data_IF_587002230267
#
_entry.id   IF_587002230267
#
_cell.length_a   1.000
_cell.length_b   1.000
_cell.length_c   1.000
_cell.angle_alpha   90.00
_cell.angle_beta   90.00
_cell.angle_gamma   90.00
#
_symmetry.space_group_name_H-M   'P 1'
#
loop_
_entity.id
_entity.type
_entity.pdbx_description
1 polymer ?
#
# COMPACT_ATOMS: atom_id res chain seq x y z
N UNK A 1 -33.75 -12.09 -26.21
CA UNK A 1 -35.26 -11.79 -25.74
C UNK A 1 -34.93 -11.83 -24.62
N UNK A 2 -35.48 -10.13 -24.10
CA UNK A 2 -35.09 -9.59 -22.72
C UNK A 2 -36.24 -10.40 -21.66
N UNK A 3 -36.09 -11.05 -20.52
CA UNK A 3 -37.34 -11.64 -19.77
C UNK A 3 -38.78 -10.13 -19.80
N UNK A 4 -39.51 -11.11 -19.28
CA UNK A 4 -40.60 -10.46 -19.12
C UNK A 4 -40.73 -9.81 -17.56
N UNK A 5 -40.24 -10.20 -16.73
CA UNK A 5 -40.07 -9.45 -15.37
C UNK A 5 -39.34 -7.86 -15.68
N UNK A 6 -38.33 -7.60 -16.68
CA UNK A 6 -37.81 -6.33 -16.29
C UNK A 6 -38.93 -5.30 -18.01
N UNK A 7 -39.88 -6.45 -19.21
CA UNK A 7 -40.40 -5.20 -19.88
C UNK A 7 -41.47 -4.43 -19.28
N UNK A 8 -42.15 -5.29 -18.15
CA UNK A 8 -42.86 -4.81 -17.22
C UNK A 8 -42.94 -3.28 -16.63
N UNK A 9 -41.58 -3.36 -15.60
CA UNK A 9 -41.13 -2.12 -15.18
C UNK A 9 -40.55 -0.95 -16.13
N UNK A 10 -40.41 -1.47 -17.48
CA UNK A 10 -39.53 -0.63 -18.46
C UNK A 10 -40.77 0.13 -19.29
N UNK A 11 -41.85 -0.49 -19.33
CA UNK A 11 -42.88 -0.04 -19.89
C UNK A 11 -43.47 1.24 -18.93
N UNK A 12 -43.67 0.41 -17.45
CA UNK A 12 -44.17 1.61 -16.51
C UNK A 12 -43.40 2.93 -16.54
N UNK A 13 -42.04 2.74 -16.83
CA UNK A 13 -41.30 3.65 -16.92
C UNK A 13 -41.80 5.17 -17.60
N UNK A 14 -41.50 4.48 -19.11
CA UNK A 14 -41.83 5.52 -20.15
C UNK A 14 -43.46 5.98 -20.00
N UNK A 15 -44.34 5.27 -18.70
CA UNK A 15 -45.72 5.99 -18.91
C UNK A 15 -45.92 6.84 -17.47
N UNK A 16 -45.10 6.52 -16.60
CA UNK A 16 -44.61 7.20 -15.32
C UNK A 16 -43.93 8.08 -14.72
N UNK A 17 -42.72 7.85 -15.75
CA UNK A 17 -41.27 8.01 -15.17
C UNK A 17 -40.77 7.43 -13.88
N UNK A 18 -41.39 6.27 -13.42
CA UNK A 18 -41.00 6.02 -12.29
C UNK A 18 -40.71 4.05 -12.49
N UNK A 19 -39.80 4.33 -11.74
CA UNK A 19 -39.16 2.20 -12.05
C UNK A 19 -38.50 1.89 -10.58
N UNK A 20 -38.91 0.99 -10.07
CA UNK A 20 -38.41 -0.12 -9.16
C UNK A 20 -37.31 -0.72 -9.83
N UNK A 21 -36.41 -0.67 -8.98
CA UNK A 21 -34.76 -1.19 -9.43
C UNK A 21 -34.44 -2.26 -7.65
N UNK A 22 -34.03 -3.21 -8.14
CA UNK A 22 -33.98 -4.07 -7.61
C UNK A 22 -32.12 -4.72 -7.95
N UNK A 23 -31.44 -5.62 -7.06
CA UNK A 23 -29.89 -6.26 -7.66
C UNK A 23 -30.17 -6.53 -8.82
N UNK A 24 -31.44 -7.46 -8.83
CA UNK A 24 -31.53 -8.36 -10.12
C UNK A 24 -31.64 -7.84 -11.28
N UNK A 25 -32.74 -6.94 -11.12
CA UNK A 25 -33.51 -6.12 -12.63
C UNK A 25 -32.32 -5.26 -12.70
N UNK A 26 -31.20 -4.57 -11.82
CA UNK A 26 -30.74 -3.37 -12.16
C UNK A 26 -29.80 -3.70 -13.69
N UNK A 27 -29.35 -4.54 -13.69
CA UNK A 27 -27.98 -5.08 -14.47
C UNK A 27 -29.21 -5.58 -15.97
N UNK A 28 -30.49 -5.72 -16.00
CA UNK A 28 -31.36 -6.01 -16.90
C UNK A 28 -31.37 -4.91 -17.48
N UNK A 29 -31.80 -4.03 -16.58
CA UNK A 29 -32.70 -2.79 -16.74
C UNK A 29 -31.46 -1.49 -17.29
N UNK A 30 -29.99 -1.62 -17.03
CA UNK A 30 -28.80 -1.24 -17.83
C UNK A 30 -28.24 -2.12 -19.30
N UNK A 31 -28.91 -3.15 -18.89
CA UNK A 31 -28.78 -3.75 -20.44
C UNK A 31 -29.78 -3.51 -21.50
N UNK A 32 -30.75 -3.47 -21.22
CA UNK A 32 -31.78 -2.11 -21.91
C UNK A 32 -31.98 -0.81 -22.01
N UNK A 33 -31.85 -0.10 -21.49
CA UNK A 33 -31.25 1.37 -21.53
C UNK A 33 -30.26 1.28 -22.18
N UNK A 34 -29.27 0.69 -21.76
CA UNK A 34 -27.92 1.09 -23.03
C UNK A 34 -28.36 0.79 -24.38
N UNK A 35 -29.09 -0.73 -24.41
CA UNK A 35 -29.52 -1.04 -25.71
C UNK A 35 -30.23 -0.27 -26.61
N UNK A 36 -31.15 0.74 -26.11
CA UNK A 36 -32.34 1.64 -26.19
C UNK A 36 -31.63 3.16 -26.24
N UNK A 37 -30.79 3.24 -25.88
CA UNK A 37 -30.08 4.66 -25.78
C UNK A 37 -31.09 5.71 -24.34
N UNK A 38 -31.62 5.18 -23.55
CA UNK A 38 -32.18 5.73 -22.73
C UNK A 38 -31.33 6.05 -21.49
N UNK A 39 -31.10 7.35 -21.83
CA UNK A 39 -29.67 7.81 -20.74
C UNK A 39 -29.67 8.04 -19.19
N UNK A 40 -31.34 8.68 -19.11
CA UNK A 40 -31.46 8.78 -17.63
C UNK A 40 -32.08 7.48 -16.81
N UNK A 41 -32.14 6.60 -17.50
CA UNK A 41 -31.92 5.25 -16.83
C UNK A 41 -30.35 4.49 -16.70
N UNK A 42 -29.57 4.51 -17.81
CA UNK A 42 -28.55 4.12 -17.69
C UNK A 42 -27.56 4.93 -16.35
N UNK A 43 -27.96 6.55 -16.33
CA UNK A 43 -27.44 7.42 -15.18
C UNK A 43 -27.86 6.43 -14.02
N UNK A 44 -29.55 6.14 -13.66
CA UNK A 44 -29.61 5.78 -12.46
C UNK A 44 -29.72 4.36 -12.18
N UNK A 45 -29.78 3.78 -13.18
CA UNK A 45 -28.83 2.25 -12.88
C UNK A 45 -27.23 2.37 -12.68
N UNK A 46 -26.67 3.40 -13.21
CA UNK A 46 -25.20 2.94 -13.36
C UNK A 46 -24.89 4.02 -11.45
N UNK A 47 -26.09 4.86 -11.22
CA UNK A 47 -25.77 5.29 -9.85
C UNK A 47 -26.03 4.09 -8.80
N UNK A 48 -27.37 3.50 -8.87
CA UNK A 48 -28.04 2.64 -7.99
C UNK A 48 -26.54 1.40 -7.45
N UNK A 49 -26.20 0.79 -9.14
CA UNK A 49 -25.16 -0.36 -8.90
C UNK A 49 -23.80 0.33 -8.21
N UNK A 50 -22.98 1.63 -8.57
CA UNK A 50 -22.21 1.85 -7.81
C UNK A 50 -22.44 2.24 -6.23
N UNK A 51 -23.98 2.40 -5.67
CA UNK A 51 -24.03 2.06 -3.93
C UNK A 51 -24.34 0.64 -3.56
N UNK A 52 -24.58 -0.44 -4.25
CA UNK A 52 -24.82 -1.52 -3.73
C UNK A 52 -23.33 -2.57 -4.67
N UNK A 53 -21.95 -2.38 -5.19
CA UNK A 53 -21.30 -2.64 -5.27
C UNK A 53 -20.80 -4.00 -4.64
N UNK A 54 -20.45 -4.93 -4.81
CA UNK A 54 -20.40 -6.31 -4.83
C UNK A 54 -18.81 -6.70 -4.79
N UNK A 55 -18.19 -7.79 -4.07
CA UNK A 55 -17.14 -8.33 -4.98
C UNK A 55 -17.23 -9.39 -5.96
N UNK A 56 -18.44 -10.47 -5.51
CA UNK A 56 -18.63 -11.11 -6.45
C UNK A 56 -19.56 -11.09 -7.67
N UNK A 57 -20.06 -10.12 -7.99
CA UNK A 57 -20.37 -9.27 -8.62
C UNK A 57 -19.48 -8.38 -9.53
N UNK A 58 -18.23 -8.26 -9.21
CA UNK A 58 -17.46 -6.91 -10.28
C UNK A 58 -17.21 -7.60 -11.46
N UNK A 59 -16.90 -8.68 -11.60
CA UNK A 59 -16.12 -9.18 -12.97
C UNK A 59 -17.54 -9.15 -14.37
N UNK A 60 -18.68 -9.72 -13.77
CA UNK A 60 -19.94 -9.47 -14.97
C UNK A 60 -19.99 -8.08 -14.90
N UNK A 61 -19.75 -7.18 -13.83
CA UNK A 61 -19.90 -5.51 -14.14
C UNK A 61 -19.16 -4.98 -15.11
N UNK A 62 -17.93 -5.80 -14.68
CA UNK A 62 -16.66 -5.33 -15.92
C UNK A 62 -17.13 -5.45 -17.15
N UNK A 63 -17.54 -6.83 -17.53
CA UNK A 63 -17.62 -7.13 -18.90
C UNK A 63 -18.95 -6.85 -19.42
N UNK A 64 -20.21 -6.69 -18.68
CA UNK A 64 -21.26 -5.47 -19.20
C UNK A 64 -20.84 -4.25 -19.34
N UNK A 65 -20.07 -3.49 -18.80
CA UNK A 65 -19.65 -2.18 -18.61
C UNK A 65 -18.95 -1.90 -20.07
N UNK A 66 -17.91 -2.64 -20.62
CA UNK A 66 -16.78 -2.92 -21.50
C UNK A 66 -18.29 -3.30 -22.87
N UNK A 67 -18.75 -4.24 -22.76
CA UNK A 67 -19.45 -4.36 -23.96
C UNK A 67 -20.90 -3.29 -24.36
N UNK A 68 -20.94 -2.61 -23.36
CA UNK A 68 -22.08 -1.43 -23.34
C UNK A 68 -21.27 -0.16 -23.44
N UNK A 69 -19.69 0.18 -23.27
CA UNK A 69 -19.03 1.28 -23.96
C UNK A 69 -19.48 1.87 -22.28
N UNK A 70 -20.05 1.81 -21.53
CA UNK A 70 -20.36 2.56 -20.26
C UNK A 70 -19.12 2.87 -19.40
N UNK A 71 -18.07 4.03 -19.54
CA UNK A 71 -17.30 4.30 -19.19
C UNK A 71 -16.86 4.33 -17.94
N UNK A 72 -18.05 5.22 -17.23
CA UNK A 72 -18.61 5.75 -15.91
C UNK A 72 -18.62 4.68 -14.65
N UNK A 73 -19.09 3.65 -15.48
CA UNK A 73 -18.96 1.97 -14.35
C UNK A 73 -17.62 1.59 -14.58
N UNK A 74 -17.49 1.13 -15.65
CA UNK A 74 -15.66 0.72 -15.84
C UNK A 74 -15.02 1.54 -15.08
N UNK A 75 -14.62 2.83 -15.27
CA UNK A 75 -13.69 3.96 -14.48
C UNK A 75 -13.87 3.06 -12.76
N UNK A 76 -15.13 3.26 -12.53
CA UNK A 76 -15.22 3.40 -10.84
C UNK A 76 -15.20 1.60 -10.47
N UNK A 77 -15.47 0.81 -11.75
CA UNK A 77 -14.94 -0.28 -11.43
C UNK A 77 -13.48 -0.82 -11.17
N UNK A 78 -12.87 -0.22 -12.05
CA UNK A 78 -11.35 -0.34 -11.89
C UNK A 78 -10.80 0.66 -10.03
N UNK A 79 -11.53 1.39 -10.41
CA UNK A 79 -10.75 2.11 -8.94
C UNK A 79 -11.17 1.13 -7.74
N UNK A 80 -12.46 0.76 -7.80
CA UNK A 80 -13.06 -0.04 -6.49
C UNK A 80 -12.03 -1.79 -6.59
N UNK A 81 -11.38 -1.82 -7.45
CA UNK A 81 -10.67 -3.38 -7.67
C UNK A 81 -9.51 -2.51 -7.31
N UNK A 82 -8.52 -1.70 -7.72
CA UNK A 82 -7.62 -0.66 -7.12
C UNK A 82 -7.21 -0.20 -5.55
N UNK A 83 -8.45 -0.11 -5.13
CA UNK A 83 -8.85 0.30 -3.45
C UNK A 83 -8.55 -1.35 -2.53
N UNK A 84 -9.27 -2.27 -3.21
CA UNK A 84 -8.98 -4.12 -2.59
C UNK A 84 -8.42 -4.79 -2.55
N UNK A 85 -7.56 -4.55 -3.49
CA UNK A 85 -6.77 -5.66 -4.98
C UNK A 85 -6.09 -6.52 -4.55
N UNK A 86 -5.66 -6.39 -2.54
CA UNK A 86 -5.06 -7.29 -2.20
C UNK A 86 -6.20 -8.66 -1.22
N UNK A 87 -7.45 -8.19 -1.41
CA UNK A 87 -8.95 -9.45 -1.41
C UNK A 87 -8.72 -9.59 -2.56
N UNK A 88 -8.88 -8.74 -3.43
CA UNK A 88 -9.55 -9.54 -4.97
C UNK A 88 -8.36 -10.24 -5.46
N UNK A 89 -6.87 -10.18 -5.12
CA UNK A 89 -6.01 -11.57 -5.81
C UNK A 89 -6.01 -12.70 -5.14
N UNK A 90 -6.99 -12.74 -3.37
CA UNK A 90 -7.04 -14.47 -3.04
C UNK A 90 -8.39 -14.84 -3.49
N UNK A 91 -9.32 -14.07 -4.41
CA UNK A 91 -10.79 -14.60 -4.79
C UNK A 91 -10.05 -15.08 -5.93
N UNK A 92 -11.32 -16.58 -6.39
CA UNK A 92 -11.35 -17.17 -7.69
C UNK A 92 -11.63 -16.09 -9.00
N UNK A 93 -11.86 -15.21 -8.74
CA UNK A 93 -12.91 -14.20 -9.21
C UNK A 93 -11.58 -13.54 -10.94
N UNK A 94 -9.71 -13.31 -9.94
CA UNK A 94 -8.90 -12.63 -10.66
C UNK A 94 -8.76 -13.88 -11.79
N UNK A 95 -9.28 -15.14 -12.01
CA UNK A 95 -9.23 -16.04 -12.64
C UNK A 95 -10.19 -16.32 -13.91
N UNK A 96 -11.24 -15.52 -13.90
CA UNK A 96 -12.65 -15.28 -14.99
C UNK A 96 -11.98 -13.85 -15.53
N UNK A 97 -11.25 -12.82 -14.92
CA UNK A 97 -10.67 -11.35 -15.70
C UNK A 97 -10.23 -11.57 -17.16
N UNK A 98 -10.47 -10.61 -18.15
CA UNK A 98 -9.92 -10.80 -19.55
C UNK A 98 -8.38 -10.01 -19.23
N UNK A 99 -7.43 -10.72 -20.45
CA UNK A 99 -6.48 -9.50 -20.29
C UNK A 99 -6.57 -8.37 -20.36
N UNK A 100 -7.38 -7.60 -21.06
CA UNK A 100 -7.63 -6.44 -20.96
C UNK A 100 -7.70 -5.47 -19.96
N UNK A 101 -9.01 -6.14 -19.87
CA UNK A 101 -9.04 -5.60 -18.14
C UNK A 101 -8.16 -5.60 -17.08
N UNK A 102 -7.32 -7.05 -16.59
CA UNK A 102 -6.44 -7.04 -16.15
C UNK A 102 -4.97 -6.15 -16.42
N UNK A 103 -5.09 -5.81 -17.74
CA UNK A 103 -3.82 -4.87 -18.03
C UNK A 103 -3.92 -3.57 -17.58
N UNK A 104 -5.34 -2.54 -17.67
CA UNK A 104 -5.85 -1.48 -17.30
C UNK A 104 -5.94 -1.55 -15.80
N UNK A 105 -6.11 -2.53 -15.21
CA UNK A 105 -6.02 -2.16 -13.52
C UNK A 105 -4.85 -2.07 -13.14
N UNK A 106 -3.59 -3.19 -13.74
CA UNK A 106 -2.38 -3.34 -13.47
C UNK A 106 -1.73 -1.91 -14.29
N UNK A 107 -1.91 -0.90 -15.06
CA UNK A 107 -1.81 0.38 -15.53
C UNK A 107 -1.67 1.83 -14.08
N UNK A 108 -2.53 0.97 -13.45
CA UNK A 108 -2.88 1.99 -12.29
C UNK A 108 -2.00 2.01 -11.25
N UNK A 109 -0.74 3.13 -10.84
CA UNK A 109 0.09 2.71 -9.47
C UNK A 109 0.13 2.70 -8.31
N UNK A 110 -1.70 3.54 -7.95
CA UNK A 110 -2.23 3.32 -6.60
C UNK A 110 -2.18 2.12 -6.15
N UNK A 111 -2.04 1.17 -7.19
CA UNK A 111 -2.35 -0.50 -6.32
C UNK A 111 -1.68 -0.59 -4.79
N UNK A 112 -1.83 -1.26 -4.17
CA UNK A 112 -1.19 -1.87 -2.56
C UNK A 112 -1.05 -3.15 -2.96
N UNK A 113 0.07 -3.69 -3.29
CA UNK A 113 0.09 -5.34 -3.68
C UNK A 113 1.69 -5.54 -3.14
N UNK A 114 2.12 -6.78 -2.78
CA UNK A 114 3.11 -7.85 -2.90
C UNK A 114 3.32 -8.08 -4.41
N UNK A 115 4.51 -7.30 -4.98
CA UNK A 115 4.68 -7.27 -6.68
C UNK A 115 4.96 -9.02 -6.62
N UNK A 116 5.75 -10.12 -5.89
CA UNK A 116 5.65 -11.12 -5.54
C UNK A 116 4.65 -11.95 -5.42
N UNK A 117 3.98 -11.52 -4.89
CA UNK A 117 2.31 -12.15 -4.65
C UNK A 117 1.28 -11.73 -6.30
N UNK A 118 1.54 -10.58 -7.18
CA UNK A 118 0.84 -10.67 -7.89
C UNK A 118 1.41 -11.32 -9.09
N UNK A 119 3.12 -11.27 -9.28
CA UNK A 119 3.51 -12.39 -9.94
C UNK A 119 2.81 -13.69 -10.05
N UNK A 120 3.12 -14.42 -8.88
CA UNK A 120 2.59 -15.79 -8.28
C UNK A 120 1.25 -15.90 -9.32
N UNK A 121 0.26 -14.72 -8.57
CA UNK A 121 -0.93 -14.52 -9.15
C UNK A 121 -1.61 -14.97 -10.73
N UNK A 122 -0.86 -13.65 -11.74
CA UNK A 122 -0.57 -14.11 -12.81
C UNK A 122 -0.20 -14.89 -13.30
N UNK A 123 0.51 -16.17 -13.16
CA UNK A 123 1.33 -16.95 -13.41
C UNK A 123 -0.14 -18.14 -12.87
N UNK A 124 -0.71 -18.24 -12.06
CA UNK A 124 -2.40 -18.69 -11.39
C UNK A 124 -3.50 -18.30 -12.90
N UNK A 125 -3.50 -16.88 -13.06
CA UNK A 125 -4.07 -16.59 -13.98
C UNK A 125 -3.75 -17.47 -15.31
N UNK A 126 -2.92 -17.15 -15.99
CA UNK A 126 -2.11 -17.51 -17.00
C UNK A 126 -2.39 -19.23 -17.55
N UNK A 127 -2.00 -19.85 -16.34
CA UNK A 127 -2.13 -21.74 -16.22
C UNK A 127 -3.90 -21.40 -16.14
N UNK A 128 -4.66 -20.88 -15.53
CA UNK A 128 -6.23 -21.02 -15.48
C UNK A 128 -6.87 -20.73 -17.19
N UNK A 129 -6.14 -19.66 -18.23
CA UNK A 129 -6.70 -19.82 -19.02
C UNK A 129 -5.79 -20.41 -20.43
N UNK A 130 -5.23 -21.27 -19.75
CA UNK A 130 -4.34 -22.28 -20.87
C UNK A 130 -5.20 -23.44 -20.15
N UNK A 131 -6.06 -23.70 -19.51
CA UNK A 131 -6.20 -25.15 -18.90
C UNK A 131 -5.28 -26.36 -18.76
N UNK A 132 -4.04 -25.14 -17.89
CA UNK A 132 -3.03 -26.08 -17.66
C UNK A 132 -3.00 -26.28 -16.59
N UNK A 133 -2.99 -27.45 -16.13
CA UNK A 133 -2.68 -28.25 -14.28
C UNK A 133 -2.27 -27.18 -13.23
N UNK A 134 -2.86 -26.75 -12.26
CA UNK A 134 -2.34 -25.43 -11.38
C UNK A 134 -1.63 -26.18 -10.45
N UNK A 135 -1.50 -27.50 -9.87
CA UNK A 135 -0.56 -28.29 -9.69
C UNK A 135 0.73 -28.86 -10.01
N UNK A 136 0.74 -28.45 -11.19
CA UNK A 136 2.03 -28.73 -12.11
C UNK A 136 2.88 -27.65 -11.80
N UNK A 137 4.40 -28.10 -11.23
CA UNK A 137 5.41 -27.22 -11.04
C UNK A 137 5.88 -26.73 -12.14
N UNK A 138 5.87 -25.37 -12.94
CA UNK A 138 6.70 -24.43 -14.38
C UNK A 138 7.97 -25.59 -14.87
N UNK A 139 8.43 -26.14 -13.95
CA UNK A 139 9.33 -26.81 -14.46
C UNK A 139 9.24 -28.14 -15.02
N UNK A 140 8.31 -28.86 -15.18
CA UNK A 140 7.56 -30.08 -15.44
C UNK A 140 6.23 -29.88 -16.50
N UNK A 141 6.91 -28.56 -17.16
CA UNK A 141 5.98 -28.03 -18.41
C UNK A 141 6.29 -28.36 -19.70
N UNK A 142 5.41 -28.96 -20.43
CA UNK A 142 6.21 -29.14 -21.71
C UNK A 142 6.51 -27.73 -22.52
N UNK A 143 7.62 -28.07 -23.69
CA UNK A 143 8.10 -26.74 -24.03
C UNK A 143 6.94 -25.88 -24.42
N UNK A 144 6.42 -26.50 -25.39
CA UNK A 144 5.25 -25.77 -26.05
C UNK A 144 4.11 -25.11 -25.45
N UNK A 145 3.71 -26.07 -23.78
CA UNK A 145 3.01 -25.47 -22.65
C UNK A 145 3.64 -23.86 -22.20
N UNK A 146 4.50 -24.01 -21.92
CA UNK A 146 5.37 -23.03 -21.49
C UNK A 146 5.50 -21.60 -22.67
N UNK A 147 5.87 -21.72 -23.98
CA UNK A 147 6.22 -21.08 -25.15
C UNK A 147 4.27 -20.20 -25.12
N UNK A 148 3.28 -20.84 -24.97
CA UNK A 148 1.78 -20.49 -24.56
C UNK A 148 1.45 -20.13 -23.49
N UNK A 149 1.99 -19.94 -22.53
CA UNK A 149 2.01 -19.25 -21.43
C UNK A 149 3.14 -18.18 -21.48
N UNK A 150 3.95 -18.20 -22.02
CA UNK A 150 4.88 -16.87 -22.51
C UNK A 150 4.28 -15.52 -22.71
N UNK A 151 3.85 -16.16 -24.03
CA UNK A 151 3.29 -15.37 -24.98
C UNK A 151 1.59 -14.89 -24.41
N UNK A 152 0.92 -15.41 -23.71
CA UNK A 152 -0.67 -15.63 -23.11
C UNK A 152 -0.09 -14.02 -21.57
N UNK A 153 1.20 -14.14 -21.07
CA UNK A 153 1.68 -12.77 -20.02
C UNK A 153 2.29 -12.15 -19.84
N UNK A 154 3.38 -12.16 -21.40
CA UNK A 154 3.74 -11.22 -21.84
C UNK A 154 3.38 -9.68 -21.87
N UNK A 155 2.35 -9.56 -22.10
CA UNK A 155 2.03 -8.00 -21.90
C UNK A 155 1.80 -7.80 -20.78
N UNK A 156 1.04 -8.64 -19.61
CA UNK A 156 1.12 -8.04 -18.20
C UNK A 156 2.05 -8.52 -17.06
N UNK A 157 3.07 -9.00 -17.68
CA UNK A 157 4.58 -9.21 -16.86
C UNK A 157 5.10 -7.97 -17.11
N UNK A 158 5.42 -7.41 -18.30
CA UNK A 158 6.13 -6.19 -18.37
C UNK A 158 5.21 -4.78 -17.47
N UNK A 159 4.20 -5.41 -16.66
CA UNK A 159 3.80 -3.99 -15.71
C UNK A 159 4.22 -4.22 -14.41
N UNK A 160 4.60 -5.61 -14.13
CA UNK A 160 5.16 -5.94 -12.53
C UNK A 160 6.81 -5.21 -12.25
N UNK A 161 6.55 -4.39 -10.87
CA UNK A 161 7.66 -4.36 -10.85
C UNK A 161 9.06 -5.53 -10.04
N UNK A 162 9.48 -5.62 -10.66
CA UNK A 162 10.76 -6.56 -10.30
C UNK A 162 11.41 -6.13 -9.40
N UNK A 163 11.52 -4.35 -9.05
CA UNK A 163 12.58 -4.23 -7.70
C UNK A 163 12.03 -4.36 -6.49
N UNK A 164 10.67 -4.90 -6.68
CA UNK A 164 9.89 -4.65 -5.09
C UNK A 164 10.80 -6.27 -4.50
N UNK A 165 10.86 -7.30 -5.58
CA UNK A 165 11.39 -8.61 -5.01
C UNK A 165 12.61 -8.52 -4.54
N UNK A 166 12.49 -9.87 -3.24
CA UNK A 166 13.51 -10.38 -2.73
C UNK A 166 14.68 -10.82 -2.95
N UNK A 167 15.65 -10.82 -3.35
CA UNK A 167 16.98 -11.75 -3.78
C UNK A 167 16.31 -13.44 -4.28
N UNK A 168 16.19 -13.82 -2.93
CA UNK A 168 15.31 -15.31 -3.24
C UNK A 168 14.56 -15.72 -4.19
N UNK A 169 13.21 -14.49 -4.14
CA UNK A 169 12.31 -14.49 -4.79
C UNK A 169 12.43 -13.95 -6.08
N UNK A 170 13.44 -13.00 -6.65
CA UNK A 170 14.16 -12.75 -7.77
C UNK A 170 14.90 -14.15 -8.59
N UNK A 171 15.61 -14.93 -7.85
CA UNK A 171 16.20 -16.36 -8.21
C UNK A 171 15.32 -17.13 -8.18
N UNK A 172 14.09 -17.58 -7.75
CA UNK A 172 13.03 -18.26 -7.68
C UNK A 172 12.20 -18.12 -8.96
N UNK A 173 12.04 -16.84 -9.36
CA UNK A 173 11.53 -15.90 -10.78
C UNK A 173 12.27 -16.41 -11.93
N UNK A 174 13.55 -16.41 -12.00
CA UNK A 174 14.10 -16.50 -12.93
C UNK A 174 14.14 -17.83 -13.07
N UNK A 175 14.59 -19.19 -12.43
CA UNK A 175 14.20 -20.27 -12.80
C UNK A 175 13.26 -20.72 -13.06
N UNK A 176 11.95 -20.22 -13.26
CA UNK A 176 11.00 -20.86 -13.82
C UNK A 176 10.99 -20.24 -15.60
N UNK A 177 11.69 -19.71 -16.21
CA UNK A 177 12.08 -19.25 -17.64
C UNK A 177 10.55 -18.50 -18.10
N UNK A 178 9.66 -18.49 -17.42
CA UNK A 178 8.44 -17.66 -18.17
C UNK A 178 8.78 -15.98 -18.45
N UNK A 179 9.69 -15.68 -17.79
CA UNK A 179 9.93 -13.77 -18.23
C UNK A 179 10.48 -13.66 -19.37
N UNK A 180 9.82 -13.29 -20.55
CA UNK A 180 10.86 -12.85 -21.89
C UNK A 180 12.42 -12.50 -21.55
N UNK A 181 13.05 -12.43 -22.23
CA UNK A 181 14.45 -12.50 -22.37
C UNK A 181 14.71 -10.97 -22.03
N UNK A 182 14.42 -10.48 -22.66
CA UNK A 182 14.47 -8.86 -22.70
C UNK A 182 14.61 -8.26 -20.54
N UNK A 183 13.47 -8.69 -20.24
CA UNK A 183 13.13 -8.32 -18.69
C UNK A 183 14.21 -9.08 -17.91
N UNK A 184 14.42 -10.24 -18.44
CA UNK A 184 15.36 -11.54 -17.24
C UNK A 184 16.71 -10.67 -17.58
N UNK A 185 16.90 -10.39 -18.65
CA UNK A 185 18.40 -9.78 -18.78
C UNK A 185 18.48 -8.56 -17.80
N UNK A 186 17.21 -7.45 -17.86
CA UNK A 186 16.67 -6.20 -17.57
C UNK A 186 17.60 -6.61 -15.47
N UNK A 187 16.53 -8.03 -14.73
CA UNK A 187 16.60 -8.12 -13.72
C UNK A 187 18.03 -8.65 -13.10
N UNK A 188 18.95 -9.59 -14.17
CA UNK A 188 19.88 -9.52 -13.67
C UNK A 188 20.58 -8.55 -13.58
N UNK A 189 20.44 -7.59 -14.63
CA UNK A 189 21.29 -6.04 -14.50
C UNK A 189 20.99 -5.53 -13.12
N UNK A 190 19.78 -5.23 -12.69
CA UNK A 190 19.30 -4.50 -11.59
C UNK A 190 19.97 -5.52 -9.99
N UNK A 191 20.33 -7.09 -10.35
CA UNK A 191 20.87 -7.23 -9.31
C UNK A 191 22.09 -7.65 -9.16
N UNK A 192 23.14 -7.44 -9.66
CA UNK A 192 24.33 -7.25 -9.83
C UNK A 192 24.54 -5.49 -9.04
N UNK A 193 23.54 -4.60 -9.22
CA UNK A 193 23.98 -2.91 -8.78
C UNK A 193 23.31 -3.20 -7.17
N UNK A 194 22.29 -4.36 -6.75
CA UNK A 194 22.35 -4.17 -5.70
C UNK A 194 23.29 -5.59 -4.47
N UNK A 195 24.81 -5.81 -5.33
CA UNK A 195 25.18 -6.61 -5.00
C UNK A 195 26.97 -6.27 -5.14
N UNK A 196 27.23 -5.29 -4.96
CA UNK A 196 28.26 -4.34 -5.16
C UNK A 196 28.97 -4.77 -3.95
N UNK A 197 28.74 -5.76 -2.91
CA UNK A 197 29.63 -6.50 -1.85
C UNK A 197 29.29 -8.23 -2.05
N UNK A 198 29.85 -8.36 -2.51
CA UNK A 198 30.45 -10.22 -2.10
C UNK A 198 30.97 -10.89 -3.48
N UNK A 199 32.18 -11.66 -3.46
CA UNK A 199 32.65 -12.13 -4.38
C UNK A 199 32.37 -13.57 -4.60
N UNK A 200 31.98 -14.15 -5.48
CA UNK A 200 31.89 -15.68 -5.38
C UNK A 200 32.01 -16.15 -7.11
N UNK A 201 32.63 -17.21 -7.30
CA UNK A 201 33.30 -17.33 -8.47
C UNK A 201 32.34 -17.84 -9.83
N UNK A 202 30.90 -18.00 -9.20
CA UNK A 202 29.88 -18.43 -10.48
C UNK A 202 29.63 -16.12 -11.01
N UNK A 203 30.29 -15.45 -10.80
CA UNK A 203 30.30 -14.19 -11.42
C UNK A 203 30.98 -13.87 -12.79
N UNK A 204 32.13 -14.50 -12.97
CA UNK A 204 32.76 -15.04 -13.63
C UNK A 204 32.05 -15.89 -15.18
N UNK A 205 31.52 -16.07 -15.24
CA UNK A 205 30.77 -16.96 -16.35
C UNK A 205 29.77 -16.03 -16.61
N UNK A 206 29.21 -15.98 -15.54
CA UNK A 206 27.89 -14.56 -15.68
C UNK A 206 28.22 -13.20 -16.58
N UNK A 207 29.87 -12.60 -15.93
CA UNK A 207 30.18 -11.74 -16.43
C UNK A 207 30.60 -11.63 -17.86
N UNK A 208 30.88 -12.67 -18.46
CA UNK A 208 31.55 -12.92 -19.89
C UNK A 208 29.52 -13.36 -21.18
N UNK A 209 28.83 -13.78 -20.37
CA UNK A 209 27.72 -13.74 -21.03
C UNK A 209 26.79 -12.34 -20.98
N UNK A 210 27.02 -11.43 -20.15
CA UNK A 210 26.49 -10.20 -20.13
C UNK A 210 27.82 -9.27 -21.26
N UNK A 211 28.57 -9.31 -21.08
CA UNK A 211 29.15 -8.48 -22.14
C UNK A 211 29.20 -8.91 -23.49
N UNK A 212 28.31 -9.71 -23.84
CA UNK A 212 27.96 -10.24 -24.99
C UNK A 212 26.73 -9.63 -25.44
N UNK A 213 25.51 -9.51 -24.27
CA UNK A 213 24.51 -8.36 -24.84
C UNK A 213 24.18 -7.23 -24.39
N UNK A 214 25.54 -6.97 -24.15
CA UNK A 214 25.31 -5.60 -23.96
C UNK A 214 25.72 -4.44 -24.72
N UNK A 215 26.06 -5.30 -26.19
CA UNK A 215 26.23 -4.37 -27.76
C UNK A 215 24.91 -4.49 -28.52
N UNK A 216 23.43 -5.02 -27.91
CA UNK A 216 22.58 -5.24 -28.94
C UNK A 216 21.33 -4.56 -27.80
N UNK A 217 20.92 -2.91 -27.88
CA UNK A 217 20.19 -2.24 -28.07
C UNK A 217 19.55 -1.55 -26.32
N UNK A 218 19.75 -0.11 -26.54
CA UNK A 218 18.69 0.60 -25.63
C UNK A 218 17.67 1.10 -25.54
N UNK A 219 16.24 0.81 -24.75
CA UNK A 219 15.71 1.34 -23.86
C UNK A 219 14.68 0.95 -22.99
N UNK A 220 14.26 1.48 -21.98
CA UNK A 220 13.26 1.11 -20.77
C UNK A 220 13.71 0.64 -19.45
N UNK A 221 13.76 1.30 -19.01
CA UNK A 221 13.19 1.21 -17.13
C UNK A 221 12.50 2.15 -16.83
N UNK A 222 10.83 1.98 -16.68
CA UNK A 222 9.42 2.36 -15.81
C UNK A 222 9.47 1.59 -14.83
N UNK A 223 10.55 1.96 -13.85
CA UNK A 223 10.29 1.62 -12.20
C UNK A 223 10.18 3.02 -11.64
N UNK A 224 9.26 3.16 -11.13
CA UNK A 224 8.63 3.81 -9.95
C UNK A 224 7.83 2.61 -8.98
N UNK A 225 8.60 1.99 -7.81
CA UNK A 225 7.80 0.82 -6.87
C UNK A 225 6.67 1.51 -6.42
N UNK A 226 5.83 0.68 -6.53
CA UNK A 226 4.18 0.25 -6.35
C UNK A 226 4.44 0.44 -4.51
N UNK A 227 3.93 2.19 -4.11
CA UNK A 227 3.77 1.92 -2.70
C UNK A 227 2.89 0.94 -2.33
N UNK A 228 3.87 0.34 -0.79
CA UNK A 228 3.38 -0.59 -0.08
C UNK A 228 3.47 0.07 1.49
N UNK A 229 2.18 0.34 1.93
CA UNK A 229 2.59 0.69 3.20
C UNK A 229 2.00 -0.06 4.49
N UNK A 230 2.35 -0.66 4.54
CA UNK A 230 1.72 -2.02 5.66
C UNK A 230 1.87 -1.48 7.16
N UNK A 231 0.77 -1.07 7.80
CA UNK A 231 0.88 -0.25 8.76
C UNK A 231 -0.63 -1.01 9.45
N UNK A 232 -0.62 -1.51 10.84
CA UNK A 232 -1.86 -1.94 11.37
C UNK A 232 -2.21 -0.92 12.34
N UNK A 233 -1.54 0.57 12.23
CA UNK A 233 -1.83 1.33 13.21
C UNK A 233 -2.74 2.36 11.58
N UNK A 234 -2.49 2.43 10.79
CA UNK A 234 -3.01 3.06 9.73
C UNK A 234 -3.06 2.68 8.47
N UNK A 235 -4.33 2.36 7.86
CA UNK A 235 -4.70 1.80 6.31
C UNK A 235 -5.33 3.03 5.80
N UNK A 236 -5.79 4.29 6.37
CA UNK A 236 -6.47 4.71 5.40
C UNK A 236 -5.26 6.09 4.75
N UNK A 237 -6.06 5.82 3.15
CA UNK A 237 -5.17 6.49 2.13
C UNK A 237 -5.21 7.94 2.26
N UNK A 238 -5.58 8.09 3.02
CA UNK A 238 -5.71 10.09 2.99
C UNK A 238 -4.00 10.13 4.52
N UNK A 239 -4.25 9.41 4.91
CA UNK A 239 -3.02 9.73 6.27
C UNK A 239 -1.57 8.99 5.47
N UNK A 240 -1.93 8.19 4.55
CA UNK A 240 -0.70 7.74 3.46
C UNK A 240 -0.27 9.04 2.97
N UNK A 241 -1.77 9.11 2.13
CA UNK A 241 -1.10 10.80 1.04
C UNK A 241 -0.21 11.65 2.40
N UNK A 242 -0.84 12.23 3.09
CA UNK A 242 -0.25 13.08 4.29
C UNK A 242 1.50 12.80 4.29
N UNK A 243 1.31 11.27 4.86
CA UNK A 243 2.75 11.25 5.41
C UNK A 243 3.66 11.27 3.75
N UNK A 244 3.24 10.93 2.93
CA UNK A 244 4.37 10.76 2.06
C UNK A 244 4.50 12.60 1.41
N UNK A 245 3.68 13.70 1.70
CA UNK A 245 3.84 14.98 1.20
C UNK A 245 4.54 15.28 2.15
N UNK A 246 4.49 14.77 3.62
CA UNK A 246 5.20 15.30 4.85
C UNK A 246 6.90 14.83 4.76
N UNK A 247 6.76 13.81 4.43
CA UNK A 247 8.46 12.96 4.16
C UNK A 247 9.41 13.48 2.89
N UNK A 248 8.39 13.86 1.67
CA UNK A 248 9.19 14.76 0.89
C UNK A 248 10.65 14.00 0.32
N UNK A 249 10.74 12.55 0.41
CA UNK A 249 11.84 11.85 0.12
C UNK A 249 10.99 10.62 -0.85
N UNK A 250 10.83 10.88 -2.22
CA UNK A 250 9.81 9.39 -2.64
C UNK A 250 11.09 8.27 -2.44
N UNK A 251 12.02 8.29 -3.03
CA UNK A 251 13.12 7.05 -2.47
C UNK A 251 13.24 6.64 -1.35
N UNK A 252 13.12 6.85 0.04
CA UNK A 252 12.81 6.82 1.42
C UNK A 252 11.20 6.43 1.66
N UNK A 253 10.36 6.72 1.05
CA UNK A 253 8.75 6.61 1.08
C UNK A 253 8.66 5.48 0.20
N UNK A 254 9.07 4.97 -1.00
CA UNK A 254 8.76 3.79 -1.77
C UNK A 254 9.91 2.50 -0.79
N UNK A 255 10.81 2.90 -0.55
CA UNK A 255 11.79 1.91 -0.39
C UNK A 255 11.77 1.57 1.45
N UNK A 256 11.31 2.04 2.18
CA UNK A 256 10.90 1.60 3.57
C UNK A 256 9.60 0.36 3.73
N UNK A 257 10.29 -0.15 4.77
CA UNK A 257 10.03 -1.50 4.91
C UNK A 257 9.24 -1.28 6.86
N UNK A 258 8.26 -2.33 7.08
CA UNK A 258 8.22 -2.85 8.37
C UNK A 258 9.23 -3.49 9.07
N UNK A 259 9.95 -2.90 10.18
CA UNK A 259 10.84 -3.54 10.71
C UNK A 259 10.74 -3.54 12.10
N UNK A 260 10.09 -3.04 12.66
CA UNK A 260 10.00 -3.68 13.88
C UNK A 260 7.95 -3.08 14.15
N UNK A 261 7.51 -4.05 14.97
CA UNK A 261 6.56 -4.06 15.52
C UNK A 261 6.02 -4.64 16.64
N UNK A 262 5.39 -3.82 17.59
CA UNK A 262 5.79 -4.33 19.56
C UNK A 262 4.98 -5.51 19.43
N UNK A 263 3.41 -5.30 18.72
CA UNK A 263 2.41 -6.67 18.46
C UNK A 263 3.43 -8.08 18.11
N UNK A 264 4.10 -7.71 17.07
CA UNK A 264 5.15 -8.83 16.59
C UNK A 264 6.38 -9.29 17.58
N UNK A 265 6.97 -8.01 17.64
CA UNK A 265 8.31 -8.02 18.88
C UNK A 265 8.12 -7.95 20.27
N UNK A 266 7.55 -7.56 20.70
CA UNK A 266 7.19 -7.16 22.29
C UNK A 266 7.38 -5.88 22.61
N UNK A 267 7.00 -5.18 24.07
CA UNK A 267 7.58 -3.61 23.79
C UNK A 267 8.89 -3.76 24.75
N UNK A 268 9.40 -4.58 24.05
CA UNK A 268 11.36 -4.44 25.08
C UNK A 268 12.18 -3.45 24.24
N UNK A 269 12.72 -2.34 24.64
CA UNK A 269 13.83 -1.36 24.40
C UNK A 269 14.98 -2.13 23.67
N UNK A 270 15.17 -2.95 24.60
CA UNK A 270 16.55 -3.61 24.42
C UNK A 270 16.28 -3.83 22.65
N UNK A 271 15.53 -5.11 22.56
CA UNK A 271 15.21 -5.35 21.37
C UNK A 271 14.54 -4.61 20.09
N UNK A 272 14.44 -3.62 20.57
CA UNK A 272 13.98 -2.40 19.54
C UNK A 272 15.21 -1.49 18.92
N UNK A 273 16.56 -1.44 19.94
CA UNK A 273 17.62 -0.66 19.71
C UNK A 273 18.48 -1.69 18.70
N UNK A 274 18.28 -3.40 19.24
CA UNK A 274 18.97 -4.28 18.48
C UNK A 274 18.84 -4.04 16.94
N UNK A 275 17.35 -3.96 16.66
CA UNK A 275 17.09 -3.48 15.29
C UNK A 275 16.67 -2.26 14.51
N UNK A 276 16.69 -1.17 15.37
CA UNK A 276 16.43 0.48 14.76
C UNK A 276 17.56 0.79 14.84
N UNK A 277 18.70 0.89 16.14
CA UNK A 277 19.68 1.86 15.53
C UNK A 277 20.33 1.70 14.44
N UNK A 278 20.81 3.18 14.42
CA UNK A 278 22.17 3.55 13.36
C UNK A 278 21.47 2.99 12.20
N UNK A 279 20.00 2.78 11.60
CA UNK A 279 19.38 2.19 10.49
C UNK A 279 18.95 3.73 9.40
N UNK A 280 19.76 4.53 10.03
CA UNK A 280 19.33 5.81 9.26
C UNK A 280 17.68 6.69 9.42
N UNK A 281 17.65 7.11 8.06
CA UNK A 281 15.70 8.03 8.29
C UNK A 281 15.30 6.79 8.37
N UNK A 282 14.14 7.25 9.57
CA UNK A 282 12.99 6.27 10.10
C UNK A 282 11.96 6.98 10.49
N UNK A 283 10.85 6.37 10.32
CA UNK A 283 9.39 7.02 10.49
C UNK A 283 8.64 5.69 11.34
N UNK A 284 8.54 6.44 12.26
CA UNK A 284 8.14 5.98 14.10
C UNK A 284 6.19 6.40 13.80
N UNK A 285 5.85 5.26 13.78
CA UNK A 285 3.93 5.51 14.08
C UNK A 285 3.90 4.78 15.30
N UNK A 286 3.57 5.39 16.13
CA UNK A 286 2.69 5.29 17.59
C UNK A 286 1.09 5.41 17.85
N UNK A 287 0.84 4.51 18.35
CA UNK A 287 -0.86 4.48 18.90
C UNK A 287 -0.80 4.42 20.01
N UNK A 288 -1.30 4.82 20.65
CA UNK A 288 -1.14 5.23 21.89
C UNK A 288 -2.83 5.59 22.82
N UNK A 289 -2.73 5.06 24.07
CA UNK A 289 -4.03 5.28 25.12
C UNK A 289 -4.01 5.86 26.14
N UNK A 290 -4.35 6.53 27.19
CA UNK A 290 -4.39 7.35 28.53
C UNK A 290 -4.00 6.20 29.30
N UNK A 291 -2.84 5.93 30.15
CA UNK A 291 -2.73 5.40 31.55
C UNK A 291 -1.34 5.37 31.53
N UNK A 292 -1.21 5.43 33.50
CA UNK A 292 0.35 6.43 33.33
C UNK A 292 1.17 5.03 33.85
N UNK A 293 2.07 6.21 34.22
CA UNK A 293 4.02 5.44 34.88
C UNK A 293 5.07 6.19 34.70
N UNK A 294 6.29 6.34 35.33
CA UNK A 294 7.38 7.31 35.58
C UNK A 294 9.28 6.76 35.37
N UNK A 295 9.77 7.72 34.77
CA UNK A 295 11.45 7.82 34.96
C UNK A 295 12.22 6.60 34.36
N UNK A 296 14.13 7.46 33.88
CA UNK A 296 14.21 8.36 33.49
C UNK A 296 16.22 8.34 32.84
N UNK A 297 16.28 9.04 32.15
CA UNK A 297 17.56 9.74 31.74
C UNK A 297 18.40 9.09 30.47
N UNK A 298 18.29 10.34 29.50
CA UNK A 298 18.66 10.12 28.61
C UNK A 298 19.79 11.25 27.60
N UNK A 299 20.45 11.23 26.71
CA UNK A 299 21.50 11.96 25.52
C UNK A 299 20.62 12.15 23.73
N UNK A 300 21.53 13.54 23.58
CA UNK A 300 20.57 14.24 22.26
C UNK A 300 21.19 13.97 21.07
N UNK A 301 20.86 14.16 20.29
CA UNK A 301 21.36 13.51 18.71
C UNK A 301 20.49 15.12 17.62
N UNK A 302 21.47 15.47 16.90
CA UNK A 302 21.24 16.37 15.95
C UNK A 302 20.38 16.11 14.43
N UNK A 303 19.52 16.43 14.14
CA UNK A 303 18.80 16.08 13.17
C UNK A 303 17.44 17.49 12.44
N UNK A 304 18.10 18.41 11.91
CA UNK A 304 17.81 19.37 11.16
C UNK A 304 15.97 18.85 10.89
N UNK A 305 16.21 17.93 10.36
CA UNK A 305 14.95 17.39 9.17
C UNK A 305 14.06 16.87 10.07
N UNK A 306 14.27 16.81 11.31
CA UNK A 306 12.91 15.90 11.98
C UNK A 306 12.45 16.44 12.08
N UNK A 307 10.89 15.87 12.20
CA UNK A 307 9.69 16.33 12.67
C UNK A 307 8.72 15.57 13.59
N UNK A 308 7.45 15.95 13.74
CA UNK A 308 6.47 15.27 14.85
C UNK A 308 5.76 15.36 14.40
N UNK A 309 4.54 14.64 14.43
CA UNK A 309 2.93 14.83 13.32
C UNK A 309 1.77 14.20 14.45
N UNK A 310 0.58 14.31 14.20
CA UNK A 310 -0.56 13.92 14.44
C UNK A 310 -1.14 13.33 13.12
N UNK A 311 -1.99 12.18 13.31
CA UNK A 311 -2.56 11.34 11.93
C UNK A 311 -3.83 11.30 12.51
N UNK A 312 -4.73 10.96 13.78
CA UNK A 312 -5.20 10.99 14.67
C UNK A 312 -5.69 11.23 15.74
N UNK A 313 -6.45 12.19 16.07
CA UNK A 313 -6.85 12.33 17.81
C UNK A 313 -8.48 11.70 17.91
N UNK A 314 -9.23 10.84 18.22
CA UNK A 314 -10.25 10.52 18.79
C UNK A 314 -10.94 11.41 19.27
N UNK A 315 -10.77 11.82 20.22
CA UNK A 315 -10.37 13.06 21.51
C UNK A 315 -10.88 14.19 20.93
N UNK A 316 -10.07 14.66 20.24
CA UNK A 316 -10.02 16.25 19.49
C UNK A 316 -10.59 16.11 18.47
N UNK A 317 -10.52 15.58 17.78
CA UNK A 317 -11.10 15.42 16.25
C UNK A 317 -10.27 15.91 15.41
N UNK A 318 -8.95 16.55 15.52
CA UNK A 318 -8.24 17.36 14.60
C UNK A 318 -8.11 16.70 13.09
N UNK A 319 -7.67 17.56 12.87
CA UNK A 319 -6.48 17.15 11.52
C UNK A 319 -5.65 16.59 11.37
N UNK A 320 -5.26 15.96 10.46
CA UNK A 320 -3.62 15.50 10.37
C UNK A 320 -2.79 16.74 10.15
N UNK A 321 -1.85 17.24 10.93
CA UNK A 321 -0.63 18.04 11.16
C UNK A 321 0.62 17.77 11.67
N UNK A 322 1.86 18.24 10.44
CA UNK A 322 3.23 18.35 10.67
C UNK A 322 3.09 19.32 11.71
N UNK A 323 4.27 19.28 12.48
CA UNK A 323 5.62 20.00 13.36
C UNK A 323 6.42 19.74 13.01
N UNK A 324 7.14 20.90 12.54
CA UNK A 324 8.72 21.17 12.25
C UNK A 324 9.17 21.06 13.73
N UNK A 325 10.94 21.20 13.33
CA UNK A 325 11.39 21.53 14.54
C UNK A 325 11.61 22.91 15.11
N UNK A 326 11.86 23.69 15.78
CA UNK A 326 12.16 24.98 15.90
C UNK A 326 13.33 25.16 15.53
N UNK A 327 13.59 26.58 15.01
CA UNK A 327 14.77 27.10 14.88
C UNK A 327 15.79 27.20 16.23
N UNK A 328 17.18 26.79 15.82
CA UNK A 328 17.78 26.47 17.30
C UNK A 328 17.92 25.51 18.23
N UNK A 329 16.77 24.53 17.61
CA UNK A 329 16.14 23.55 18.66
C UNK A 329 16.93 22.10 18.35
N UNK A 330 17.56 22.40 16.96
CA UNK A 330 18.03 21.27 16.38
C UNK A 330 18.89 20.18 16.71
N UNK A 331 19.65 20.33 17.98
CA UNK A 331 20.70 19.50 18.43
C UNK A 331 19.35 18.71 19.87
N UNK A 332 18.75 19.07 20.16
CA UNK A 332 17.80 18.52 20.55
C UNK A 332 15.96 17.47 19.76
N UNK A 333 16.56 17.38 18.80
CA UNK A 333 15.48 16.79 17.48
C UNK A 333 15.72 15.56 18.11
N UNK A 334 16.03 14.81 18.28
CA UNK A 334 15.94 13.13 18.88
C UNK A 334 17.01 12.87 20.02
N UNK A 335 16.31 12.46 20.96
CA UNK A 335 17.15 11.80 21.80
C UNK A 335 17.14 10.64 22.17
N UNK A 336 18.30 10.06 22.43
CA UNK A 336 18.68 8.42 22.77
C UNK A 336 19.03 8.07 24.00
N UNK A 337 18.08 7.36 24.27
CA UNK A 337 18.05 6.48 25.54
C UNK A 337 18.03 5.01 25.61
N UNK A 338 19.29 4.52 25.78
CA UNK A 338 18.95 2.93 25.76
C UNK A 338 18.40 1.44 26.47
N UNK A 339 17.62 2.75 27.25
CA UNK A 339 16.79 2.09 28.47
C UNK A 339 15.67 2.84 28.20
N UNK A 340 14.92 3.65 27.24
CA UNK A 340 13.29 3.91 26.57
C UNK A 340 13.82 3.35 25.48
N UNK A 341 12.29 4.18 24.54
CA UNK A 341 11.91 4.02 23.46
C UNK A 341 12.24 5.46 22.57
N UNK A 342 12.10 5.53 21.56
CA UNK A 342 13.28 6.79 20.30
C UNK A 342 11.93 8.36 21.33
N UNK A 343 13.00 9.23 21.74
CA UNK A 343 12.29 10.20 22.04
C UNK A 343 12.33 11.59 21.10
N UNK A 344 11.37 12.28 20.58
CA UNK A 344 11.54 13.25 19.98
C UNK A 344 11.93 14.66 20.77
N UNK A 345 13.21 15.01 20.87
CA UNK A 345 12.87 16.54 22.11
C UNK A 345 12.61 16.05 23.18
N UNK A 346 12.17 16.95 23.62
CA UNK A 346 11.16 17.05 25.39
C UNK A 346 9.82 16.76 24.60
N UNK A 347 9.55 16.63 23.75
CA UNK A 347 8.24 17.03 23.29
C UNK A 347 7.43 15.89 23.78
N UNK A 348 7.99 14.71 23.06
CA UNK A 348 7.48 12.96 22.63
C UNK A 348 8.49 12.21 23.16
N UNK A 349 8.15 11.42 24.56
CA UNK A 349 9.56 10.86 25.07
C UNK A 349 8.83 9.24 25.83
N UNK A 350 9.37 8.42 25.76
CA UNK A 350 8.95 6.54 26.63
C UNK A 350 9.79 6.71 27.22
N UNK A 351 8.69 6.23 28.43
CA UNK A 351 9.03 5.41 29.86
C UNK A 351 9.17 4.28 29.81
N UNK A 352 9.86 3.18 30.64
CA UNK A 352 9.88 1.92 30.91
C UNK A 352 9.81 1.09 29.52
N UNK A 353 10.74 1.57 28.67
CA UNK A 353 10.89 0.53 27.45
C UNK A 353 10.23 1.15 26.03
N UNK A 354 9.32 0.48 25.58
CA UNK A 354 8.45 0.93 25.08
C UNK A 354 6.70 1.27 25.23
N UNK A 355 6.54 1.10 26.42
CA UNK A 355 5.34 1.04 26.64
C UNK A 355 4.21 1.91 26.98
N UNK A 356 4.93 2.91 27.98
CA UNK A 356 4.45 4.17 27.98
C UNK A 356 5.50 5.21 27.79
N UNK A 357 4.59 6.83 27.40
CA UNK A 357 5.57 7.61 27.48
C UNK A 357 4.93 8.70 27.79
N UNK A 358 5.19 9.89 27.32
CA UNK A 358 4.83 11.78 27.49
C UNK A 358 5.00 12.82 26.85
N UNK A 359 4.04 13.43 26.39
CA UNK A 359 4.19 14.84 26.20
C UNK A 359 4.40 15.75 26.39
N UNK A 360 5.77 16.71 26.38
CA UNK A 360 5.60 18.45 26.54
C UNK A 360 5.16 18.81 25.44
N UNK A 361 4.66 18.62 24.57
CA UNK A 361 4.27 19.14 22.97
C UNK A 361 4.28 20.63 23.32
N UNK A 362 5.47 21.44 22.40
CA UNK A 362 5.63 22.44 22.32
C UNK A 362 7.45 23.18 22.75
N UNK A 363 7.85 22.04 23.28
CA UNK A 363 9.22 22.92 23.71
C UNK A 363 9.97 22.39 22.74
N UNK A 364 10.57 21.49 21.70
CA UNK A 364 11.53 21.40 20.72
C UNK A 364 10.90 21.52 19.02
N UNK A 365 9.68 21.32 19.16
CA UNK A 365 9.14 21.35 18.14
C UNK A 365 7.76 22.45 17.80
N UNK A 366 7.82 22.59 17.00
CA UNK A 366 7.00 24.36 16.41
C UNK A 366 5.60 24.37 16.77
N UNK A 367 4.83 24.95 17.41
CA UNK A 367 3.51 24.60 17.74
C UNK A 367 2.75 25.77 16.56
N UNK A 368 1.62 24.89 16.01
CA UNK A 368 0.48 26.12 15.63
C UNK A 368 0.93 27.36 16.02
N UNK A 369 0.57 28.34 15.07
CA UNK A 369 0.43 29.66 15.04
C UNK A 369 -1.20 30.10 16.02
N UNK A 370 -0.45 31.29 17.25
CA UNK A 370 -1.75 31.24 17.99
C UNK A 370 -2.09 30.07 19.22
N UNK A 371 -1.19 28.90 19.01
CA UNK A 371 -1.14 27.83 20.50
C UNK A 371 0.13 28.16 21.27
N UNK A 372 -0.50 28.17 22.61
CA UNK A 372 0.67 28.46 23.65
C UNK A 372 1.14 26.79 24.33
N UNK A 373 2.26 26.86 24.55
CA UNK A 373 3.07 25.38 25.24
C UNK A 373 2.42 25.47 26.85
N UNK A 374 2.29 24.45 26.98
CA UNK A 374 1.38 24.08 28.05
C UNK A 374 0.20 24.32 28.72
N UNK A 375 -0.43 24.28 27.42
CA UNK A 375 -1.81 24.41 27.50
C UNK A 375 -3.04 22.86 27.17
N UNK A 376 -4.02 22.78 27.30
CA UNK A 376 -4.83 21.78 26.66
C UNK A 376 -5.16 22.07 25.14
N UNK A 377 -4.92 22.87 24.52
CA UNK A 377 -4.95 22.94 23.26
C UNK A 377 -3.84 22.81 22.50
N UNK A 378 -2.45 22.58 23.44
CA UNK A 378 -1.17 22.58 22.50
C UNK A 378 -1.24 21.16 22.48
N UNK A 379 -1.43 20.05 23.75
CA UNK A 379 -1.43 18.66 24.50
C UNK A 379 -2.95 17.79 23.61
N UNK A 380 -3.51 18.74 23.64
CA UNK A 380 -4.01 18.12 22.36
C UNK A 380 -4.26 17.85 20.81
N UNK A 381 -3.54 17.88 20.12
CA UNK A 381 -2.84 17.68 18.93
C UNK A 381 -2.17 15.80 19.16
N UNK A 382 -1.84 15.31 20.45
CA UNK A 382 -1.10 14.13 20.60
C UNK A 382 -2.45 13.49 22.00
N UNK A 383 -1.94 12.94 22.87
CA UNK A 383 -2.60 12.41 23.78
C UNK A 383 -2.16 13.45 25.29
N UNK A 384 -3.77 13.60 25.78
CA UNK A 384 -3.68 14.12 27.60
C UNK A 384 -4.65 13.78 27.72
N UNK A 385 -5.22 12.84 28.29
CA UNK A 385 -6.38 13.62 29.54
C UNK A 385 -5.33 14.11 31.10
N UNK A 386 -5.12 14.95 31.27
CA UNK A 386 -4.85 16.06 32.86
C UNK A 386 -5.99 14.93 33.53
N UNK A 387 -5.13 13.95 34.67
CA UNK A 387 -5.65 13.36 35.38
C UNK A 387 -5.51 14.51 37.11
N UNK A 388 -6.53 14.87 36.88
CA UNK A 388 -5.93 16.08 38.47
C UNK A 388 -5.77 15.71 39.71
N UNK A 389 -6.08 14.23 39.84
CA UNK A 389 -5.86 13.35 41.28
C UNK A 389 -4.08 12.92 41.13
N UNK A 390 -3.47 13.25 39.66
CA UNK A 390 -2.12 12.30 39.41
C UNK A 390 -1.79 13.25 39.54
N UNK A 391 -1.69 14.64 38.91
CA UNK A 391 -0.96 15.65 38.06
C UNK A 391 -0.21 15.38 37.09
N UNK A 392 -0.42 13.76 36.19
CA UNK A 392 0.57 13.09 35.53
C UNK A 392 0.12 13.64 33.96
N UNK A 393 0.60 13.55 33.00
CA UNK A 393 0.55 13.37 31.41
C UNK A 393 0.68 12.55 30.34
N UNK A 394 0.76 11.11 30.80
CA UNK A 394 1.20 9.81 30.70
C UNK A 394 0.23 9.00 29.12
N UNK A 395 0.70 8.75 28.23
CA UNK A 395 0.05 7.63 27.65
C UNK A 395 0.91 5.82 28.21
N UNK A 396 -0.06 5.01 27.84
CA UNK A 396 0.27 3.63 26.99
C UNK A 396 0.17 3.70 25.91
N UNK A 397 1.18 2.81 25.03
CA UNK A 397 1.34 2.25 23.99
C UNK A 397 0.68 0.83 23.54
N UNK A 398 -0.06 0.94 23.01
CA UNK A 398 -1.09 0.12 21.85
C UNK A 398 0.17 -0.55 21.03
N UNK A 399 0.15 0.11 20.10
CA UNK A 399 1.46 -0.20 19.12
C UNK A 399 2.81 0.70 18.62
N UNK A 400 3.66 0.63 18.48
CA UNK A 400 4.83 1.04 17.62
C UNK A 400 5.44 0.32 16.55
N UNK A 401 5.10 1.34 15.11
CA UNK A 401 5.69 0.60 14.38
C UNK A 401 7.09 1.83 13.79
N UNK A 402 8.20 0.84 13.81
CA UNK A 402 9.58 1.51 13.00
C UNK A 402 9.72 0.87 11.40
N UNK A 403 9.74 1.83 10.89
CA UNK A 403 10.05 1.61 9.28
C UNK A 403 11.08 2.27 9.03
N UNK A 404 12.07 1.76 8.13
CA UNK A 404 13.29 2.16 7.25
C UNK A 404 13.67 1.25 6.40
N UNK A 405 14.68 1.74 5.61
CA UNK A 405 15.08 0.95 3.90
C UNK A 405 15.47 -0.50 4.18
#
# INVERSE_FOLDING_TARGET
>A
MFPSSILFPILNYFYSGKIEINLENAIQILIFSSKYLIDDLIEFCSHFIKKNFKFDTIVDILKLSDSMNINQLLNYSYKFISKNFDKFIKTSLILELEENHLNSILSNHDIQINEFKLFQSIIKWGKHKLNINQKKSIQKLEKEEKEKLQDQISNIIQKIRFIDFSKQELKDTLKQELIPNQISQQLIQFQKIQNENEKDEDEKELKKFIEKKEKENSNLFIFKPRFRFESTITQKKEHIKKLKKWINDDEFFYKMKLRYSAKRDGFDCKKWHSKCDNKGKTLIIIKATSDNYRNSNNGSIIDPNAFIFSLRNDITKRKPKKFPIKKRQEKYAIYYDPKNGPSFGDDIYFKYGLSSGDSNFGISYKLPDGIQSETDESYGYFIRYYDEDTGMNDWNTEEIETYFI
#
